data_IF_272205066266
#
_entry.id   IF_272205066266
#
_cell.length_a   1.000
_cell.length_b   1.000
_cell.length_c   1.000
_cell.angle_alpha   90.00
_cell.angle_beta   90.00
_cell.angle_gamma   90.00
#
_symmetry.space_group_name_H-M   'P 1'
#
loop_
_entity.id
_entity.type
_entity.pdbx_description
1 polymer ?
#
# COMPACT_ATOMS: atom_id res chain seq x y z
N UNK A 1 -42.52 -10.18 -20.80
CA UNK A 1 -42.39 -9.48 -19.25
C UNK A 1 -40.42 -8.64 -19.66
N UNK A 2 -40.03 -7.96 -20.22
CA UNK A 2 -39.18 -7.03 -20.06
C UNK A 2 -38.52 -6.85 -19.21
N UNK A 3 -36.99 -6.70 -18.68
CA UNK A 3 -35.78 -6.38 -18.38
C UNK A 3 -34.55 -6.62 -18.72
N UNK A 4 -33.78 -6.80 -19.96
CA UNK A 4 -32.73 -7.11 -20.03
C UNK A 4 -32.03 -5.87 -20.94
N UNK A 5 -31.85 -4.54 -20.45
CA UNK A 5 -31.63 -3.77 -21.68
C UNK A 5 -30.80 -2.56 -21.14
N UNK A 6 -30.35 -2.50 -19.34
CA UNK A 6 -30.12 -1.74 -19.26
C UNK A 6 -28.30 -1.08 -18.99
N UNK A 7 -27.63 -1.91 -19.19
CA UNK A 7 -26.34 -2.12 -18.78
C UNK A 7 -25.44 -1.29 -19.80
N UNK A 8 -25.55 -1.33 -21.41
CA UNK A 8 -24.57 -1.07 -22.11
C UNK A 8 -24.54 0.35 -22.30
N UNK A 9 -25.59 1.14 -21.84
CA UNK A 9 -25.29 2.80 -21.73
C UNK A 9 -24.81 3.09 -20.57
N UNK A 10 -24.68 2.95 -19.41
CA UNK A 10 -24.07 3.50 -18.25
C UNK A 10 -22.39 2.52 -18.31
N UNK A 11 -22.62 2.39 -19.19
CA UNK A 11 -20.61 1.47 -19.07
C UNK A 11 -20.09 2.60 -20.03
N UNK A 12 -20.77 3.36 -21.03
CA UNK A 12 -20.30 4.32 -22.01
C UNK A 12 -19.26 4.95 -21.43
N UNK A 13 -20.00 6.27 -20.47
CA UNK A 13 -19.09 6.86 -20.19
C UNK A 13 -18.05 6.67 -19.14
N UNK A 14 -17.73 5.54 -18.81
CA UNK A 14 -16.72 4.83 -17.88
C UNK A 14 -15.45 4.20 -19.02
N UNK A 15 -16.44 3.77 -20.47
CA UNK A 15 -15.17 3.29 -21.27
C UNK A 15 -14.57 4.87 -21.74
N UNK A 16 -14.74 5.38 -22.06
CA UNK A 16 -14.66 6.92 -22.67
C UNK A 16 -13.77 7.25 -22.09
N UNK A 17 -13.71 7.70 -20.42
CA UNK A 17 -13.17 8.16 -19.15
C UNK A 17 -11.83 7.46 -19.35
N UNK A 18 -11.57 5.99 -19.64
CA UNK A 18 -10.69 5.16 -19.45
C UNK A 18 -10.27 5.29 -20.14
N UNK A 19 -10.37 5.24 -21.60
CA UNK A 19 -9.57 5.58 -23.02
C UNK A 19 -9.22 6.97 -22.51
N UNK A 20 -9.07 7.81 -22.26
CA UNK A 20 -8.57 9.37 -22.13
C UNK A 20 -7.54 9.11 -20.91
N UNK A 21 -7.76 8.92 -19.53
CA UNK A 21 -7.25 8.75 -18.47
C UNK A 21 -6.26 7.36 -18.48
N UNK A 22 -6.35 6.42 -19.12
CA UNK A 22 -5.57 5.31 -19.15
C UNK A 22 -4.17 5.72 -18.84
N UNK A 23 -2.99 6.05 -20.23
CA UNK A 23 -1.85 6.24 -20.44
C UNK A 23 -1.44 7.19 -18.87
N UNK A 24 -2.29 7.99 -18.50
CA UNK A 24 -2.16 8.97 -17.43
C UNK A 24 -2.20 7.96 -15.85
N UNK A 25 -3.04 7.18 -16.04
CA UNK A 25 -3.13 6.09 -14.71
C UNK A 25 -1.92 5.22 -14.93
N UNK A 26 -1.38 4.60 -15.95
CA UNK A 26 -0.37 3.54 -15.84
C UNK A 26 0.50 4.10 -15.48
N UNK A 27 0.74 5.40 -16.37
CA UNK A 27 2.27 6.46 -15.59
C UNK A 27 2.51 6.20 -14.24
N UNK A 28 1.18 6.61 -13.75
CA UNK A 28 1.15 6.89 -12.02
C UNK A 28 1.68 5.50 -11.37
N UNK A 29 1.01 4.53 -11.81
CA UNK A 29 1.31 2.88 -11.33
C UNK A 29 2.91 2.78 -11.62
N UNK A 30 3.46 2.90 -12.74
CA UNK A 30 5.03 2.59 -13.13
C UNK A 30 5.68 3.33 -11.92
N UNK A 31 5.18 4.83 -12.13
CA UNK A 31 6.21 5.86 -11.13
C UNK A 31 6.24 4.67 -9.82
N UNK A 32 4.81 4.39 -9.22
CA UNK A 32 4.99 3.96 -7.67
C UNK A 32 5.76 2.66 -8.14
N UNK A 33 5.48 1.63 -8.66
CA UNK A 33 6.14 0.55 -8.71
C UNK A 33 8.01 1.05 -9.10
N UNK A 34 8.11 2.03 -9.82
CA UNK A 34 9.60 2.04 -9.73
C UNK A 34 10.40 3.21 -8.33
N UNK A 35 9.33 3.58 -7.47
CA UNK A 35 9.81 4.11 -5.98
C UNK A 35 9.68 2.89 -5.47
N UNK A 36 9.10 2.14 -4.93
CA UNK A 36 8.70 0.99 -4.75
C UNK A 36 9.56 -0.34 -4.24
N UNK A 37 10.30 -0.48 -6.02
CA UNK A 37 11.43 -1.33 -5.81
C UNK A 37 12.75 -1.40 -4.89
N UNK A 38 13.52 -0.12 -4.45
CA UNK A 38 14.34 0.20 -3.28
C UNK A 38 13.87 0.37 -2.44
N UNK A 39 12.50 0.89 -1.95
CA UNK A 39 11.57 1.46 -0.84
C UNK A 39 11.72 0.32 0.19
N UNK A 40 12.34 0.64 1.42
CA UNK A 40 12.82 -0.59 2.84
C UNK A 40 11.61 -0.04 3.86
N UNK A 41 10.95 1.59 3.62
CA UNK A 41 10.33 2.31 4.63
C UNK A 41 8.93 1.22 4.83
N UNK A 42 9.14 0.61 5.85
CA UNK A 42 7.18 -0.51 5.89
C UNK A 42 6.47 0.47 6.54
N UNK A 43 6.81 1.85 7.22
CA UNK A 43 5.56 2.89 7.24
C UNK A 43 5.72 3.61 6.31
N UNK A 44 6.14 3.92 5.39
CA UNK A 44 5.79 4.55 4.35
C UNK A 44 5.00 3.88 3.32
N UNK A 45 5.41 3.07 3.07
CA UNK A 45 4.38 2.15 2.63
C UNK A 45 2.93 1.75 2.99
N UNK A 46 3.13 1.46 4.05
CA UNK A 46 1.47 1.43 4.85
C UNK A 46 0.74 2.91 4.78
N UNK A 47 1.04 3.91 5.02
CA UNK A 47 0.67 5.16 4.78
C UNK A 47 0.18 4.90 3.75
N UNK A 48 0.63 4.53 2.68
CA UNK A 48 0.54 4.74 1.20
C UNK A 48 -0.88 3.84 0.91
N UNK A 49 -0.99 2.72 1.63
CA UNK A 49 -1.75 1.73 1.37
C UNK A 49 -3.07 2.62 2.31
N UNK A 50 -3.29 3.28 3.53
CA UNK A 50 -4.18 3.53 3.70
C UNK A 50 -4.68 5.23 3.22
N UNK A 51 -3.55 5.76 2.51
CA UNK A 51 -4.00 6.86 1.91
C UNK A 51 -4.81 6.39 0.45
N UNK A 52 -4.92 5.26 -0.52
CA UNK A 52 -5.68 4.67 -1.29
C UNK A 52 -6.49 4.08 -0.45
N UNK A 53 -6.90 3.32 0.54
CA UNK A 53 -8.26 3.23 1.34
C UNK A 53 -8.96 4.11 2.10
N UNK A 54 -8.80 5.23 2.08
CA UNK A 54 -9.11 6.64 2.09
C UNK A 54 -9.87 7.33 0.88
N UNK A 55 -8.87 7.05 -0.41
CA UNK A 55 -9.47 7.73 -1.97
C UNK A 55 -10.63 6.95 -2.06
N UNK A 56 -10.19 5.50 -1.93
CA UNK A 56 -11.16 4.61 -2.30
C UNK A 56 -12.43 4.87 -1.74
N UNK A 57 -12.72 4.92 0.02
CA UNK A 57 -13.41 5.11 0.44
C UNK A 57 -14.64 6.83 -0.24
N UNK A 58 -13.71 8.13 -0.58
CA UNK A 58 -14.23 8.87 -0.84
C UNK A 58 -14.92 8.66 -2.47
N UNK A 59 -14.16 7.79 -3.34
CA UNK A 59 -14.92 7.73 -4.26
C UNK A 59 -16.27 6.56 -4.42
N UNK A 60 -16.39 5.93 -3.15
CA UNK A 60 -17.52 4.88 -3.20
C UNK A 60 -18.68 5.82 -2.31
N UNK A 61 -18.65 6.84 -2.00
CA UNK A 61 -19.09 7.69 -1.56
C UNK A 61 -19.65 8.50 -3.08
N UNK A 62 -19.09 8.86 -3.29
CA UNK A 62 -19.07 10.00 -5.07
C UNK A 62 -19.99 8.80 -5.63
N UNK A 63 -19.97 7.67 -5.40
CA UNK A 63 -20.63 6.30 -6.48
C UNK A 63 -19.87 6.77 -7.98
N UNK A 64 -18.30 7.01 -8.39
CA UNK A 64 -17.78 6.70 -8.98
C UNK A 64 -16.88 5.11 -9.04
N UNK A 65 -16.98 4.66 -9.94
CA UNK A 65 -16.57 2.87 -9.67
C UNK A 65 -15.83 3.18 -11.19
N UNK A 66 -15.06 3.95 -11.66
CA UNK A 66 -14.17 3.95 -13.06
C UNK A 66 -12.72 3.44 -12.96
N UNK A 67 -12.41 4.21 -11.30
CA UNK A 67 -11.15 4.09 -10.56
C UNK A 67 -10.74 2.75 -9.90
N UNK A 68 -12.05 1.92 -9.68
CA UNK A 68 -11.85 0.69 -8.94
C UNK A 68 -10.97 0.04 -8.76
N UNK A 69 -10.24 -0.50 -10.48
CA UNK A 69 -9.33 -1.39 -11.18
C UNK A 69 -7.84 -0.60 -10.82
N UNK A 70 -7.96 1.10 -10.66
CA UNK A 70 -6.71 1.43 -10.61
C UNK A 70 -6.06 1.23 -9.11
N UNK A 71 -7.04 1.64 -8.45
CA UNK A 71 -6.74 1.07 -6.78
C UNK A 71 -6.39 -0.17 -6.31
N UNK A 72 -7.16 -1.40 -7.06
CA UNK A 72 -6.76 -2.46 -6.68
C UNK A 72 -5.75 -2.97 -7.59
N UNK A 73 -5.13 -2.48 -8.36
CA UNK A 73 -3.25 -2.65 -9.16
C UNK A 73 -2.61 -1.64 -8.36
N UNK A 74 -2.68 -0.25 -7.53
CA UNK A 74 -1.86 0.21 -6.52
C UNK A 74 -1.76 -0.90 -5.71
N UNK A 75 -2.88 -1.25 -4.84
CA UNK A 75 -2.93 -2.18 -3.49
C UNK A 75 -1.82 -3.65 -4.22
N UNK A 76 -1.95 -4.30 -5.49
CA UNK A 76 -1.49 -5.18 -5.77
C UNK A 76 -0.06 -5.05 -5.77
N UNK A 77 0.83 -3.83 -6.22
CA UNK A 77 2.11 -3.36 -5.45
C UNK A 77 2.06 -3.28 -3.98
N UNK A 78 1.67 -2.43 -3.62
CA UNK A 78 1.73 -1.87 -2.51
C UNK A 78 1.72 -3.36 -1.45
N UNK A 79 0.63 -3.99 -1.20
CA UNK A 79 1.16 -4.87 -0.56
C UNK A 79 2.30 -5.98 -0.40
N UNK A 80 2.34 -6.44 -1.63
CA UNK A 80 3.59 -7.75 -1.72
C UNK A 80 5.07 -6.68 -1.44
N UNK A 81 4.97 -5.63 -1.82
CA UNK A 81 6.58 -4.69 -1.07
C UNK A 81 6.66 -4.90 0.77
N UNK A 82 5.17 -4.05 0.81
CA UNK A 82 4.86 -3.96 2.41
C UNK A 82 5.34 -4.91 2.98
N UNK A 83 4.86 -6.68 2.75
CA UNK A 83 5.28 -7.91 3.12
C UNK A 83 7.01 -8.18 3.15
N UNK A 84 7.51 -7.59 1.78
CA UNK A 84 8.93 -7.83 1.40
C UNK A 84 9.66 -7.31 2.60
N UNK A 85 9.50 -5.88 2.88
CA UNK A 85 9.91 -5.02 3.81
C UNK A 85 10.07 -5.96 5.50
N UNK A 86 8.74 -5.99 6.01
CA UNK A 86 8.21 -6.74 7.11
C UNK A 86 9.25 -8.09 7.12
N UNK A 87 9.70 -8.96 5.69
CA UNK A 87 10.21 -9.84 6.05
C UNK A 87 11.84 -9.54 6.35
N UNK A 88 11.85 -8.71 5.56
CA UNK A 88 13.48 -8.53 5.72
C UNK A 88 14.02 -8.07 7.30
N UNK A 89 12.90 -7.19 7.80
CA UNK A 89 12.92 -6.42 9.17
C UNK A 89 13.09 -8.05 10.16
N UNK A 90 11.97 -8.80 9.88
CA UNK A 90 12.31 -10.00 10.63
C UNK A 90 13.50 -10.97 10.33
N UNK A 91 13.87 -11.13 9.51
CA UNK A 91 15.21 -11.91 9.15
C UNK A 91 16.35 -10.89 9.08
N UNK A 92 16.56 -9.77 9.81
CA UNK A 92 17.34 -9.34 10.15
C UNK A 92 17.62 -9.04 11.64
N UNK A 93 16.32 -8.81 12.43
CA UNK A 93 16.37 -9.24 13.62
C UNK A 93 16.90 -11.15 13.99
N UNK A 94 16.68 -11.65 13.15
CA UNK A 94 16.81 -13.19 13.56
C UNK A 94 18.82 -13.48 13.24
N UNK A 95 19.05 -12.85 12.51
CA UNK A 95 20.62 -12.97 12.00
C UNK A 95 21.45 -11.76 12.93
N UNK A 96 20.70 -11.08 13.81
CA UNK A 96 21.77 -10.07 14.42
C UNK A 96 22.46 -10.56 15.74
N UNK A 97 23.91 -10.29 15.74
CA UNK A 97 24.46 -11.35 16.56
C UNK A 97 24.69 -10.23 18.14
N UNK A 98 23.99 -10.94 18.83
CA UNK A 98 23.97 -10.05 20.03
C UNK A 98 24.87 -9.21 20.88
N UNK A 99 26.22 -10.05 20.06
CA UNK A 99 27.94 -9.84 20.98
C UNK A 99 27.76 -8.15 20.12
N UNK A 100 27.50 -7.95 19.33
CA UNK A 100 27.96 -6.87 18.16
C UNK A 100 26.59 -5.92 18.36
N UNK A 101 25.61 -6.15 19.27
CA UNK A 101 24.55 -4.95 19.16
C UNK A 101 24.94 -4.21 20.86
N UNK A 102 26.00 -4.52 20.77
CA UNK A 102 26.73 -3.19 22.16
C UNK A 102 26.19 -3.84 23.37
N UNK A 103 26.75 -4.14 24.78
CA UNK A 103 26.58 -4.18 25.73
C UNK A 103 25.28 -2.99 26.18
N UNK A 104 24.14 -3.75 26.63
CA UNK A 104 23.04 -3.10 26.76
C UNK A 104 23.59 -2.56 28.67
N UNK A 105 23.43 -1.72 29.05
CA UNK A 105 23.21 -1.10 30.74
C UNK A 105 21.96 -2.05 31.03
N UNK A 106 22.07 -1.04 32.20
CA UNK A 106 20.45 -1.45 33.05
C UNK A 106 18.95 -0.91 32.41
N UNK A 107 19.20 -0.35 31.12
CA UNK A 107 17.68 -0.37 29.71
C UNK A 107 17.66 -1.23 28.86
N UNK A 108 16.83 -1.37 28.26
CA UNK A 108 16.12 -1.61 27.21
C UNK A 108 17.41 -1.24 25.90
N UNK A 109 17.32 -2.92 25.19
CA UNK A 109 18.42 -2.79 24.17
C UNK A 109 17.40 -1.45 22.94
N UNK A 110 18.57 -0.59 22.41
CA UNK A 110 17.83 0.23 21.16
C UNK A 110 17.08 -0.56 20.27
N UNK A 111 17.44 -1.70 19.42
CA UNK A 111 16.95 -2.13 19.04
C UNK A 111 15.65 -2.63 19.26
N UNK A 112 15.23 -3.48 20.41
CA UNK A 112 13.80 -3.92 21.08
C UNK A 112 13.25 -2.39 20.99
N UNK A 113 13.51 -1.21 21.45
CA UNK A 113 12.77 0.17 21.54
C UNK A 113 12.32 0.12 19.76
N UNK A 114 13.35 0.41 19.16
CA UNK A 114 13.00 0.49 17.60
C UNK A 114 11.79 -0.51 17.18
N UNK A 115 12.21 -1.84 17.58
CA UNK A 115 10.94 -2.49 17.29
C UNK A 115 9.43 -2.22 17.66
N UNK A 116 9.64 -2.32 19.00
CA UNK A 116 8.36 -1.68 19.65
C UNK A 116 7.49 -0.51 18.82
N UNK A 117 8.29 0.72 18.66
CA UNK A 117 8.07 1.80 18.41
C UNK A 117 7.48 1.10 17.07
N UNK A 118 7.95 0.84 16.00
CA UNK A 118 6.88 0.26 14.74
C UNK A 118 5.98 -0.70 15.02
N UNK A 119 5.89 -1.86 15.99
CA UNK A 119 5.03 -2.32 16.29
C UNK A 119 3.69 -0.96 16.54
N UNK A 120 3.98 -0.55 17.70
CA UNK A 120 2.93 0.16 17.81
C UNK A 120 2.45 1.35 17.00
N UNK A 121 3.41 1.91 16.41
CA UNK A 121 2.96 2.57 15.06
C UNK A 121 2.10 1.93 13.85
N UNK A 122 2.41 0.49 14.02
CA UNK A 122 1.15 -0.42 12.69
C UNK A 122 0.05 -0.47 13.10
N UNK A 123 0.52 0.04 14.65
CA UNK A 123 -1.34 -0.54 15.41
C UNK A 123 -1.89 0.58 15.24
N UNK A 124 -1.20 1.45 15.32
CA UNK A 124 -1.90 2.76 15.42
C UNK A 124 -2.67 3.07 14.33
N UNK A 125 -1.78 2.80 13.22
CA UNK A 125 -2.33 2.75 11.49
C UNK A 125 -3.51 1.74 11.32
N UNK A 126 -3.60 0.75 12.05
CA UNK A 126 -4.52 -0.84 11.20
C UNK A 126 -5.71 -0.10 11.93
#
# INVERSE_FOLDING_TARGET
AAQQGGGAAADAPQATWREVYKRTLDMIVDTVENKLFHCYDGLGIMLCVKIVAALRGVMRRRRVTALNGFFDELNMHLWPRFRHVMDAHVLSLRSANVRRLGNPGTSTHYTTRRYAELASSLLAMH
#
